data_IF_172423553106
#
_entry.id   IF_172423553106
#
_cell.length_a   1.000
_cell.length_b   1.000
_cell.length_c   1.000
_cell.angle_alpha   90.00
_cell.angle_beta   90.00
_cell.angle_gamma   90.00
#
_symmetry.space_group_name_H-M   'P 1'
#
loop_
_entity.id
_entity.type
_entity.pdbx_description
1 polymer ?
#
# COMPACT_ATOMS: atom_id res chain seq x y z
N UNK A 1 39.86 -40.99 -38.93
CA UNK A 1 39.87 -39.31 -38.63
C UNK A 1 38.91 -38.49 -37.99
N UNK A 2 39.32 -37.82 -37.12
CA UNK A 2 38.84 -36.76 -36.50
C UNK A 2 36.96 -37.03 -35.77
N UNK A 3 36.63 -36.93 -34.87
CA UNK A 3 36.18 -35.56 -33.98
C UNK A 3 34.73 -35.66 -34.52
N UNK A 4 34.24 -34.94 -33.49
CA UNK A 4 33.84 -34.56 -32.38
C UNK A 4 32.19 -34.34 -31.81
N UNK A 5 32.20 -34.72 -30.27
CA UNK A 5 30.95 -34.37 -29.42
C UNK A 5 30.35 -33.07 -30.15
N UNK A 6 29.28 -33.54 -29.97
CA UNK A 6 27.92 -32.43 -28.96
C UNK A 6 26.76 -33.32 -28.62
N UNK A 7 26.56 -33.95 -27.50
CA UNK A 7 25.44 -34.07 -26.75
C UNK A 7 24.22 -33.04 -27.11
N UNK A 8 23.42 -33.12 -28.01
CA UNK A 8 22.34 -32.04 -27.79
C UNK A 8 21.61 -31.82 -26.45
N UNK A 9 21.38 -30.98 -25.81
CA UNK A 9 21.31 -29.88 -24.99
C UNK A 9 19.80 -29.38 -25.24
N UNK A 10 18.98 -30.09 -25.12
CA UNK A 10 17.79 -29.63 -24.97
C UNK A 10 16.90 -29.47 -23.78
N UNK A 11 17.35 -28.53 -22.97
CA UNK A 11 16.61 -28.29 -21.49
C UNK A 11 15.39 -28.42 -21.77
N UNK A 12 14.45 -29.35 -21.54
CA UNK A 12 13.23 -29.18 -21.08
C UNK A 12 12.56 -27.92 -20.17
N UNK A 13 12.14 -26.76 -21.23
CA UNK A 13 11.87 -25.89 -20.26
C UNK A 13 10.63 -26.13 -19.76
N UNK A 14 11.04 -25.86 -18.48
CA UNK A 14 9.81 -25.69 -17.26
C UNK A 14 8.90 -24.56 -17.81
N UNK A 15 7.96 -24.76 -18.99
CA UNK A 15 7.09 -24.17 -19.03
C UNK A 15 6.12 -23.37 -17.70
N UNK A 16 6.14 -22.14 -17.08
CA UNK A 16 5.27 -21.88 -16.09
C UNK A 16 3.91 -22.59 -16.66
N UNK A 17 2.86 -23.08 -16.26
CA UNK A 17 1.48 -23.00 -16.62
C UNK A 17 1.01 -21.65 -16.09
N UNK A 18 -0.09 -21.29 -17.23
CA UNK A 18 -0.81 -20.54 -17.09
C UNK A 18 -1.43 -20.15 -15.60
N UNK A 19 -1.71 -21.45 -14.55
CA UNK A 19 -2.78 -21.81 -13.85
C UNK A 19 -1.22 -21.04 -12.66
N UNK A 20 -0.28 -20.62 -12.44
CA UNK A 20 0.63 -20.45 -11.31
C UNK A 20 0.54 -18.81 -11.39
N UNK A 21 0.25 -18.04 -12.51
CA UNK A 21 -0.36 -16.27 -12.62
C UNK A 21 -0.87 -16.20 -11.30
N UNK A 22 -1.93 -16.91 -10.54
CA UNK A 22 -2.44 -16.52 -9.73
C UNK A 22 -1.66 -16.15 -8.21
N UNK A 23 -0.58 -16.35 -7.84
CA UNK A 23 0.43 -15.88 -7.12
C UNK A 23 0.56 -14.67 -7.19
N UNK A 24 -1.07 -13.59 -6.95
CA UNK A 24 -0.45 -12.89 -6.96
C UNK A 24 1.18 -12.27 -6.28
N UNK A 25 1.66 -11.57 -6.42
CA UNK A 25 3.03 -11.21 -6.18
C UNK A 25 2.08 -10.03 -4.58
N UNK A 26 2.23 -10.65 -3.39
CA UNK A 26 2.15 -10.32 -2.17
C UNK A 26 3.26 -9.93 -1.65
N UNK A 27 3.31 -8.74 -2.34
CA UNK A 27 3.69 -7.42 -1.68
C UNK A 27 3.74 -6.79 -0.18
N UNK A 28 4.96 -7.40 0.47
CA UNK A 28 4.20 -7.28 1.89
C UNK A 28 4.27 -5.96 2.04
N UNK A 29 2.59 -5.81 1.70
CA UNK A 29 2.33 -4.39 2.10
C UNK A 29 2.45 -3.74 3.56
N UNK A 30 3.75 -2.72 3.45
CA UNK A 30 3.88 -2.34 5.06
C UNK A 30 3.36 -2.31 6.31
N UNK A 31 2.79 -3.01 6.93
CA UNK A 31 2.00 -3.25 7.58
C UNK A 31 1.23 -2.00 8.13
N UNK A 32 0.22 -1.23 7.51
CA UNK A 32 -0.32 -0.17 7.47
C UNK A 32 -0.54 0.17 9.37
N UNK A 33 -0.38 0.94 9.72
CA UNK A 33 -0.45 1.59 11.69
C UNK A 33 -1.88 1.78 11.35
N UNK A 34 -2.75 2.19 10.59
CA UNK A 34 -4.05 2.40 10.53
C UNK A 34 -4.91 2.16 9.19
N UNK A 35 -5.54 1.83 9.71
CA UNK A 35 -7.24 1.33 8.51
C UNK A 35 -7.96 1.63 7.88
N UNK A 36 -8.88 1.81 7.20
CA UNK A 36 -10.09 1.86 6.62
C UNK A 36 -10.87 2.30 7.62
N UNK A 37 -11.75 3.14 8.04
CA UNK A 37 -12.90 3.70 9.22
C UNK A 37 -11.94 3.99 10.76
N UNK A 38 -10.54 4.24 10.45
CA UNK A 38 -10.14 4.23 12.00
C UNK A 38 -10.10 5.79 12.00
N UNK A 39 -10.41 6.20 13.32
CA UNK A 39 -10.56 7.58 14.10
C UNK A 39 -9.11 8.23 13.78
N UNK A 40 -8.64 9.10 12.84
CA UNK A 40 -7.62 10.12 13.50
C UNK A 40 -7.57 11.30 13.65
N UNK A 41 -6.31 12.29 14.42
CA UNK A 41 -5.82 13.39 14.41
C UNK A 41 -5.39 13.29 13.49
N UNK A 42 -5.24 14.66 12.73
CA UNK A 42 -4.06 15.49 11.54
C UNK A 42 -3.18 16.38 12.40
N UNK A 43 -1.97 16.30 12.38
CA UNK A 43 -1.14 16.97 13.59
C UNK A 43 0.07 17.46 12.17
N UNK A 44 -0.57 19.03 11.80
CA UNK A 44 0.34 18.98 10.67
C UNK A 44 1.92 19.66 10.77
N UNK A 45 2.08 19.65 12.22
CA UNK A 45 3.03 19.77 12.61
C UNK A 45 3.60 21.24 13.23
N UNK A 46 4.32 21.39 14.08
CA UNK A 46 4.70 22.85 14.87
C UNK A 46 4.25 23.67 16.14
N UNK A 47 3.48 24.90 15.83
CA UNK A 47 2.38 25.15 16.61
C UNK A 47 0.84 25.03 16.56
N UNK A 48 0.96 24.69 15.27
CA UNK A 48 -0.42 24.69 14.92
C UNK A 48 -1.32 23.33 15.07
N UNK A 49 -2.48 23.83 16.12
CA UNK A 49 -3.42 23.15 16.44
C UNK A 49 -3.55 21.67 15.65
N UNK A 50 -4.13 20.40 16.73
CA UNK A 50 -4.52 19.42 15.71
C UNK A 50 -5.68 19.26 14.92
N UNK A 51 -6.20 18.93 13.89
CA UNK A 51 -6.93 19.15 13.25
C UNK A 51 -8.24 17.47 12.79
N UNK A 52 -9.33 17.75 13.41
CA UNK A 52 -9.81 16.30 13.23
C UNK A 52 -11.19 16.47 14.11
N UNK A 53 -11.84 15.14 14.30
CA UNK A 53 -11.11 13.79 14.23
C UNK A 53 -11.64 13.70 12.59
N UNK A 54 -10.95 12.98 12.01
CA UNK A 54 -11.19 12.11 10.49
C UNK A 54 -10.91 10.58 10.62
N UNK A 55 -11.54 10.38 9.61
CA UNK A 55 -11.82 9.03 9.39
C UNK A 55 -10.66 8.67 8.48
N UNK A 56 -10.31 7.48 7.96
CA UNK A 56 -9.10 6.77 6.92
C UNK A 56 -9.98 6.35 6.06
N UNK A 57 -10.24 7.14 5.18
CA UNK A 57 -10.91 6.85 3.63
C UNK A 57 -10.38 5.68 3.11
N UNK A 58 -8.89 5.45 2.89
CA UNK A 58 -8.28 4.92 2.00
C UNK A 58 -6.61 4.43 2.49
N UNK A 59 -5.96 3.38 2.46
CA UNK A 59 -4.82 3.57 2.91
C UNK A 59 -3.64 3.22 1.78
N UNK A 60 -2.98 4.52 1.41
CA UNK A 60 -2.60 4.80 0.27
C UNK A 60 -0.92 3.73 0.44
N UNK A 61 -0.49 3.78 -0.88
CA UNK A 61 1.00 2.71 -0.57
C UNK A 61 2.10 4.23 -0.14
N UNK A 62 3.21 3.51 0.36
CA UNK A 62 4.65 3.99 1.24
C UNK A 62 3.72 5.19 2.72
N UNK A 63 3.20 4.44 3.15
CA UNK A 63 2.49 5.26 4.89
C UNK A 63 2.09 6.67 4.42
N UNK A 64 1.19 6.58 3.06
CA UNK A 64 0.27 7.78 2.97
C UNK A 64 -1.32 7.54 3.26
N UNK A 65 -1.90 7.96 3.48
CA UNK A 65 -3.70 7.73 4.01
C UNK A 65 -4.59 8.86 2.93
N UNK A 66 -5.54 8.12 2.85
CA UNK A 66 -6.58 9.76 2.49
C UNK A 66 -8.08 9.77 3.93
N UNK A 67 -7.86 10.92 3.85
CA UNK A 67 -9.09 11.28 4.87
C UNK A 67 -9.95 11.66 4.86
N UNK A 68 -10.95 11.54 5.37
CA UNK A 68 -12.30 11.98 5.29
C UNK A 68 -12.77 13.07 6.42
N UNK A 69 -13.92 13.56 6.64
CA UNK A 69 -14.85 13.80 7.80
C UNK A 69 -15.29 12.59 8.88
N UNK A 70 -15.40 12.94 9.79
CA UNK A 70 -15.70 11.81 10.85
C UNK A 70 -17.37 11.83 10.48
N UNK A 71 -17.94 13.37 10.58
CA UNK A 71 -19.24 12.63 10.16
C UNK A 71 -19.82 12.34 8.78
N UNK A 72 -18.94 12.72 8.20
CA UNK A 72 -19.58 12.19 6.45
C UNK A 72 -18.03 11.78 5.97
N UNK A 73 -18.17 10.44 5.49
CA UNK A 73 -16.89 9.36 5.37
C UNK A 73 -16.85 10.00 3.73
N UNK A 74 -17.72 10.40 3.05
CA UNK A 74 -17.93 10.64 1.57
C UNK A 74 -17.22 11.97 1.26
N UNK A 75 -17.18 12.63 2.69
CA UNK A 75 -16.14 14.05 2.16
C UNK A 75 -14.31 14.28 2.69
N UNK A 76 -14.02 14.05 1.63
CA UNK A 76 -12.31 13.81 1.77
C UNK A 76 -11.81 15.12 2.40
N UNK A 77 -11.45 15.21 2.99
CA UNK A 77 -10.46 16.06 3.58
C UNK A 77 -9.47 16.64 2.68
N UNK A 78 -9.32 17.86 3.02
CA UNK A 78 -8.23 19.07 1.57
C UNK A 78 -8.03 17.84 0.48
N UNK A 79 -9.41 18.11 -0.06
CA UNK A 79 -9.65 17.61 -1.69
C UNK A 79 -9.06 16.35 -1.93
N UNK A 80 -9.13 15.61 -0.71
CA UNK A 80 -8.27 13.71 -0.57
C UNK A 80 -7.08 13.84 -0.96
N UNK A 81 -6.32 15.00 -0.51
CA UNK A 81 -4.69 15.01 -0.14
C UNK A 81 -4.15 13.97 0.47
N UNK A 82 -3.00 13.21 -0.09
CA UNK A 82 -2.44 12.22 0.89
C UNK A 82 -1.51 12.27 1.87
N UNK A 83 -1.96 11.93 3.02
CA UNK A 83 -1.60 12.44 3.93
C UNK A 83 -0.57 11.60 4.56
N UNK A 84 0.73 11.66 5.22
CA UNK A 84 1.80 10.98 5.31
C UNK A 84 1.34 10.56 6.99
N UNK A 85 1.69 9.40 7.16
CA UNK A 85 1.54 8.08 8.75
C UNK A 85 2.01 9.24 9.65
N UNK A 86 3.12 9.81 10.01
CA UNK A 86 3.63 10.55 10.45
C UNK A 86 3.08 11.54 11.04
N UNK A 87 2.30 12.52 10.18
CA UNK A 87 1.36 13.23 10.62
C UNK A 87 -0.04 12.92 11.36
N UNK A 88 -0.35 11.31 11.37
CA UNK A 88 -1.38 10.78 11.91
C UNK A 88 -1.24 10.60 12.88
N UNK A 89 -2.45 10.91 13.78
CA UNK A 89 -2.29 9.96 15.42
C UNK A 89 -3.64 10.03 15.71
N UNK A 90 -4.10 8.36 16.08
CA UNK A 90 -5.37 7.86 16.37
C UNK A 90 -5.50 8.68 17.63
N UNK A 91 -7.01 8.63 17.23
CA UNK A 91 -7.92 9.53 18.20
C UNK A 91 -8.50 8.61 19.03
N UNK A 92 -8.12 8.85 20.05
CA UNK A 92 -8.81 7.55 21.57
C UNK A 92 -9.76 8.30 21.80
#
# INVERSE_FOLDING_TARGET
MTKEDAVVSEQGGNQPSEEDQWRAHIKKSAKAKFYVGDKVWLDPGGSAPREGPYLVAAVKANGKYALCHDDDASTPVRDADEVDESKLRRAS
#
